data_IF_060540277709
#
_entry.id   IF_060540277709
#
_cell.length_a   1.000
_cell.length_b   1.000
_cell.length_c   1.000
_cell.angle_alpha   90.00
_cell.angle_beta   90.00
_cell.angle_gamma   90.00
#
_symmetry.space_group_name_H-M   'P 1'
#
loop_
_entity.id
_entity.type
_entity.pdbx_description
1 polymer ?
#
# COMPACT_ATOMS: atom_id res chain seq x y z
N UNK A 1 -18.92 26.13 10.37
CA UNK A 1 -18.81 26.01 8.96
C UNK A 1 -18.93 24.97 8.55
N UNK A 2 -19.53 24.18 7.60
CA UNK A 2 -19.18 23.17 6.81
C UNK A 2 -18.26 22.42 6.45
N UNK A 3 -17.54 21.40 6.54
CA UNK A 3 -16.09 21.36 5.52
C UNK A 3 -16.65 20.33 4.29
N UNK A 4 -16.03 20.80 3.45
CA UNK A 4 -16.69 19.85 1.72
C UNK A 4 -15.17 19.09 1.77
N UNK A 5 -14.07 19.12 2.31
CA UNK A 5 -12.97 19.28 1.59
C UNK A 5 -12.54 17.02 1.51
N UNK A 6 -14.06 16.55 1.90
CA UNK A 6 -14.17 15.05 1.04
C UNK A 6 -14.14 14.77 0.01
N UNK A 7 -14.75 15.61 -0.95
CA UNK A 7 -15.26 15.82 -2.30
C UNK A 7 -14.20 16.92 -3.10
N UNK A 8 -12.75 17.43 -2.54
CA UNK A 8 -11.89 18.09 -3.41
C UNK A 8 -11.12 17.35 -4.36
N UNK A 9 -11.16 16.16 -3.99
CA UNK A 9 -10.15 14.97 -4.90
C UNK A 9 -10.79 13.52 -5.31
N UNK A 10 -12.09 13.89 -6.26
CA UNK A 10 -12.94 13.19 -7.11
C UNK A 10 -12.24 13.00 -8.20
N UNK A 11 -11.48 12.10 -8.99
CA UNK A 11 -11.04 11.45 -10.21
C UNK A 11 -11.98 10.85 -10.90
N UNK A 12 -12.20 11.41 -12.14
CA UNK A 12 -13.52 11.27 -13.36
C UNK A 12 -12.69 11.14 -14.48
N UNK A 13 -12.85 9.63 -14.64
CA UNK A 13 -12.00 9.26 -15.95
C UNK A 13 -12.70 9.53 -17.41
N UNK A 14 -14.06 10.54 -17.57
CA UNK A 14 -14.61 10.81 -18.45
C UNK A 14 -15.34 12.15 -18.20
N UNK A 15 -13.95 12.84 -17.44
CA UNK A 15 -14.05 14.35 -17.36
C UNK A 15 -14.55 15.04 -19.23
N UNK A 16 -15.56 15.22 -19.22
CA UNK A 16 -15.63 16.95 -20.92
C UNK A 16 -15.04 17.65 -20.49
N UNK A 17 -14.68 18.06 -19.13
CA UNK A 17 -13.90 19.38 -19.41
C UNK A 17 -12.84 19.34 -19.44
N UNK A 18 -12.16 18.21 -19.20
CA UNK A 18 -10.85 18.07 -19.00
C UNK A 18 -9.75 17.73 -20.39
N UNK A 19 -10.68 18.71 -21.43
CA UNK A 19 -9.64 18.28 -22.99
C UNK A 19 -9.10 19.43 -23.15
N UNK A 20 -7.83 19.13 -24.40
CA UNK A 20 -7.08 19.95 -25.07
C UNK A 20 -7.31 19.51 -26.51
N UNK A 21 -7.25 20.79 -27.44
CA UNK A 21 -7.39 21.28 -28.55
C UNK A 21 -6.81 19.77 -29.59
N UNK A 22 -5.66 19.26 -29.31
CA UNK A 22 -4.66 18.58 -29.85
C UNK A 22 -4.52 16.91 -29.76
N UNK A 23 -5.82 16.65 -28.87
CA UNK A 23 -5.87 15.19 -28.00
C UNK A 23 -7.44 14.50 -28.37
N UNK A 24 -7.54 13.69 -28.77
CA UNK A 24 -8.76 13.01 -29.19
C UNK A 24 -9.19 12.49 -27.74
N UNK A 25 -10.37 13.41 -27.61
CA UNK A 25 -11.01 12.97 -26.00
C UNK A 25 -11.36 11.46 -25.96
N UNK A 26 -12.32 10.82 -26.80
CA UNK A 26 -12.31 9.66 -26.78
C UNK A 26 -10.94 8.25 -26.16
N UNK A 27 -10.07 8.59 -26.55
CA UNK A 27 -8.63 7.63 -26.54
C UNK A 27 -8.03 8.10 -25.30
N UNK A 28 -8.12 9.27 -25.04
CA UNK A 28 -7.87 10.01 -23.71
C UNK A 28 -8.63 8.97 -22.47
N UNK A 29 -9.72 9.55 -22.45
CA UNK A 29 -10.48 9.05 -21.60
C UNK A 29 -10.77 6.83 -21.61
N UNK A 30 -10.21 6.39 -22.85
CA UNK A 30 -9.82 4.54 -22.27
C UNK A 30 -8.60 5.06 -21.77
N UNK A 31 -7.57 5.55 -21.86
CA UNK A 31 -6.54 5.70 -21.68
C UNK A 31 -6.38 5.82 -19.56
N UNK A 32 -7.25 7.07 -19.37
CA UNK A 32 -7.20 7.33 -18.00
C UNK A 32 -8.03 6.30 -17.10
N UNK A 33 -9.26 5.79 -17.58
CA UNK A 33 -9.11 4.78 -17.64
C UNK A 33 -8.98 3.28 -16.88
N UNK A 34 -8.22 3.15 -18.41
CA UNK A 34 -7.14 1.76 -18.20
C UNK A 34 -6.07 1.95 -17.04
N UNK A 35 -5.44 3.13 -16.88
CA UNK A 35 -4.42 3.49 -16.10
C UNK A 35 -4.95 4.02 -14.54
N UNK A 36 -6.07 4.11 -14.34
CA UNK A 36 -6.58 3.87 -12.68
C UNK A 36 -7.05 2.53 -12.31
N UNK A 37 -7.34 1.73 -13.84
CA UNK A 37 -7.68 0.13 -13.38
C UNK A 37 -6.33 -0.52 -12.88
N UNK A 38 -5.41 -0.21 -13.85
CA UNK A 38 -4.24 -0.69 -13.41
C UNK A 38 -3.42 -0.48 -11.86
N UNK A 39 -3.25 0.74 -11.52
CA UNK A 39 -3.22 1.29 -10.62
C UNK A 39 -4.13 0.44 -9.49
N UNK A 40 -5.29 0.25 -9.39
CA UNK A 40 -6.24 -0.22 -8.36
C UNK A 40 -5.65 -1.47 -8.33
N UNK A 41 -5.41 -2.38 -9.44
CA UNK A 41 -5.21 -3.62 -10.02
C UNK A 41 -3.69 -4.02 -8.67
N UNK A 42 -2.80 -3.08 -8.88
CA UNK A 42 -1.51 -3.22 -8.75
C UNK A 42 -1.71 -2.96 -6.75
N UNK A 43 -2.36 -1.57 -6.59
CA UNK A 43 -2.89 -1.50 -5.09
C UNK A 43 -3.60 -3.18 -4.25
N UNK A 44 -4.54 -3.62 -4.69
CA UNK A 44 -5.30 -4.60 -4.88
C UNK A 44 -4.15 -5.71 -4.56
N UNK A 45 -3.36 -6.79 -5.24
CA UNK A 45 -2.04 -7.14 -5.18
C UNK A 45 -1.36 -7.04 -4.35
N UNK A 46 -0.91 -5.51 -4.18
CA UNK A 46 0.57 -5.34 -3.01
C UNK A 46 -0.39 -5.83 -1.15
N UNK A 47 -2.12 -5.34 -1.55
CA UNK A 47 -2.96 -5.56 -0.05
C UNK A 47 -2.91 -6.97 0.46
N UNK A 48 -2.72 -8.08 -0.81
CA UNK A 48 -3.48 -9.13 -0.84
C UNK A 48 -1.73 -9.76 -0.44
N UNK A 49 -0.67 -9.52 -1.17
CA UNK A 49 0.58 -10.06 -0.76
C UNK A 49 1.09 -9.54 0.46
N UNK A 50 0.83 -8.76 1.38
CA UNK A 50 0.97 -7.85 2.72
C UNK A 50 -0.02 -8.83 3.08
N UNK A 51 -1.42 -9.17 3.15
CA UNK A 51 -2.15 -10.28 4.59
C UNK A 51 -1.90 -11.31 4.19
N UNK A 52 -1.32 -11.95 2.91
CA UNK A 52 -0.99 -13.18 3.01
C UNK A 52 0.44 -13.48 3.57
N UNK A 53 1.17 -12.62 3.77
CA UNK A 53 2.72 -12.37 4.75
C UNK A 53 2.27 -12.20 6.18
N UNK A 54 1.59 -11.21 6.28
CA UNK A 54 0.93 -11.61 7.84
C UNK A 54 0.07 -12.98 8.16
N UNK A 55 -0.44 -12.96 7.53
CA UNK A 55 -0.71 -14.59 8.47
C UNK A 55 -0.17 -15.50 8.05
N UNK A 56 0.74 -16.02 7.08
CA UNK A 56 1.83 -16.98 7.08
C UNK A 56 2.71 -16.60 8.50
N UNK A 57 3.35 -15.01 8.72
CA UNK A 57 4.41 -15.07 10.16
C UNK A 57 3.18 -15.18 10.94
N UNK A 58 1.92 -14.84 11.66
CA UNK A 58 0.67 -15.24 12.28
C UNK A 58 0.93 -17.15 12.88
N UNK A 59 0.91 -17.52 11.61
CA UNK A 59 0.78 -19.13 11.75
C UNK A 59 2.04 -19.35 12.00
N UNK A 60 3.39 -19.12 11.52
CA UNK A 60 4.75 -19.16 11.97
C UNK A 60 5.01 -19.16 14.04
N UNK A 61 4.56 -17.60 13.92
CA UNK A 61 4.71 -17.35 15.59
C UNK A 61 3.89 -18.31 16.53
N UNK A 62 2.59 -18.80 16.17
CA UNK A 62 1.75 -19.47 17.05
C UNK A 62 2.34 -21.16 17.15
N UNK A 63 2.92 -21.32 15.83
CA UNK A 63 3.77 -22.85 15.74
C UNK A 63 4.71 -23.11 16.66
N UNK A 64 5.35 -22.10 17.04
CA UNK A 64 7.05 -21.20 17.46
C UNK A 64 6.59 -21.64 18.72
N UNK A 65 5.32 -21.12 19.20
CA UNK A 65 5.24 -20.68 20.56
C UNK A 65 4.30 -22.37 21.22
N UNK A 66 3.80 -22.97 20.20
CA UNK A 66 3.68 -24.02 20.85
C UNK A 66 4.30 -24.95 20.73
N UNK A 67 4.83 -24.99 20.13
CA UNK A 67 6.65 -26.09 20.50
C UNK A 67 7.33 -25.79 21.42
N UNK A 68 7.28 -24.06 22.14
CA UNK A 68 8.12 -23.97 22.81
C UNK A 68 6.94 -24.30 24.25
N UNK A 69 5.58 -24.35 24.37
CA UNK A 69 4.83 -24.68 25.74
C UNK A 69 4.73 -26.00 25.75
N UNK A 70 5.23 -26.99 24.84
CA UNK A 70 5.78 -28.51 24.28
C UNK A 70 6.69 -29.13 24.93
N UNK A 71 7.65 -28.05 24.78
CA UNK A 71 9.28 -28.47 25.69
C UNK A 71 9.46 -27.53 26.67
N UNK A 72 8.70 -28.39 27.33
CA UNK A 72 8.87 -27.42 29.21
C UNK A 72 10.20 -28.41 29.40
N UNK A 73 10.96 -28.58 29.13
CA UNK A 73 12.55 -29.74 29.75
C UNK A 73 13.72 -29.04 28.67
N UNK A 74 14.44 -28.58 29.56
CA UNK A 74 15.83 -27.71 29.35
C UNK A 74 16.66 -28.68 28.38
N UNK A 75 16.48 -29.11 27.33
CA UNK A 75 17.37 -29.72 25.95
C UNK A 75 17.58 -28.29 24.71
N UNK A 76 18.84 -28.91 24.82
CA UNK A 76 19.30 -27.70 23.28
C UNK A 76 18.48 -27.39 22.57
N UNK A 77 17.28 -27.91 22.01
CA UNK A 77 16.17 -27.69 21.33
C UNK A 77 15.22 -26.70 22.37
N UNK A 78 15.07 -25.91 23.40
CA UNK A 78 14.33 -24.97 23.56
C UNK A 78 15.80 -23.62 23.65
N UNK A 79 16.93 -23.71 23.21
CA UNK A 79 17.50 -22.67 22.70
C UNK A 79 17.43 -22.33 21.53
N UNK A 80 17.35 -23.32 20.51
CA UNK A 80 17.12 -23.06 19.05
C UNK A 80 15.56 -22.68 18.83
N UNK A 81 14.92 -23.10 19.28
CA UNK A 81 13.01 -22.62 19.21
C UNK A 81 12.86 -21.27 19.95
N UNK A 82 13.77 -20.72 20.92
CA UNK A 82 14.15 -19.11 21.39
C UNK A 82 14.33 -18.38 20.63
N UNK A 83 15.75 -18.95 19.77
CA UNK A 83 16.21 -18.06 18.87
C UNK A 83 15.38 -17.97 17.39
N UNK A 84 15.01 -18.79 17.03
CA UNK A 84 13.61 -18.65 16.18
C UNK A 84 12.68 -17.78 17.05
N UNK A 85 12.39 -18.15 17.47
CA UNK A 85 11.00 -16.79 17.93
C UNK A 85 11.79 -15.15 17.91
N UNK A 86 12.94 -15.36 18.07
CA UNK A 86 13.69 -13.96 18.22
C UNK A 86 13.51 -13.31 16.80
N UNK A 87 13.79 -14.47 16.29
CA UNK A 87 14.14 -14.38 14.75
C UNK A 87 12.66 -13.71 14.26
N UNK A 88 11.76 -14.68 14.54
CA UNK A 88 10.67 -14.04 14.00
C UNK A 88 10.05 -12.69 14.38
N UNK A 89 10.03 -12.43 15.19
CA UNK A 89 9.84 -10.82 16.35
C UNK A 89 11.02 -10.08 15.78
N UNK A 90 12.07 -10.20 14.99
CA UNK A 90 12.79 -8.96 13.90
C UNK A 90 12.40 -9.25 12.85
N UNK A 91 12.13 -10.34 11.77
CA UNK A 91 11.44 -10.36 10.86
C UNK A 91 9.93 -9.76 10.78
N UNK A 92 9.33 -9.64 12.00
CA UNK A 92 8.12 -8.88 11.93
C UNK A 92 8.01 -7.53 12.03
N UNK A 93 9.17 -6.94 13.00
CA UNK A 93 9.61 -5.73 13.27
C UNK A 93 10.11 -5.10 11.68
N UNK A 94 10.60 -5.79 10.85
CA UNK A 94 11.27 -5.80 9.72
C UNK A 94 9.80 -5.11 8.89
N UNK A 95 9.11 -6.27 8.82
CA UNK A 95 7.74 -5.93 7.87
C UNK A 95 7.03 -5.29 8.36
N UNK A 96 7.13 -5.02 9.62
CA UNK A 96 6.12 -3.49 9.95
C UNK A 96 6.79 -1.89 9.64
N UNK A 97 8.22 -2.12 9.93
CA UNK A 97 8.69 -0.83 9.30
C UNK A 97 8.79 -0.84 7.75
N UNK A 98 8.64 -2.09 7.02
CA UNK A 98 8.72 -1.87 5.49
C UNK A 98 7.80 -1.28 4.94
N UNK A 99 6.11 -1.89 5.89
CA UNK A 99 4.37 -1.48 5.46
C UNK A 99 4.55 0.04 5.96
N UNK A 100 5.21 0.28 6.89
CA UNK A 100 5.40 1.96 7.17
C UNK A 100 5.87 2.86 6.30
N UNK A 101 7.69 2.28 5.73
CA UNK A 101 7.76 2.96 4.47
C UNK A 101 7.24 3.01 2.90
N UNK A 102 6.29 1.67 3.02
CA UNK A 102 5.67 1.62 2.06
C UNK A 102 4.44 3.04 2.05
N UNK A 103 3.27 3.16 3.16
CA UNK A 103 2.47 3.48 3.28
C UNK A 103 2.78 5.12 3.04
N UNK A 104 4.25 5.17 3.82
CA UNK A 104 4.90 6.95 3.90
C UNK A 104 4.81 7.17 2.05
N UNK A 105 5.54 5.92 1.39
CA UNK A 105 6.29 6.39 0.28
C UNK A 105 4.46 6.75 -0.83
N UNK A 106 3.66 6.10 -0.20
CA UNK A 106 2.32 5.94 -0.96
C UNK A 106 1.71 7.20 -0.98
N UNK A 107 1.59 7.64 0.44
CA UNK A 107 1.08 9.36 0.91
C UNK A 107 1.89 10.32 0.09
N UNK A 108 3.18 10.00 -0.04
CA UNK A 108 4.34 11.03 -1.01
C UNK A 108 3.91 10.78 -2.37
N UNK A 109 3.46 10.34 -3.07
CA UNK A 109 3.13 10.33 -4.25
C UNK A 109 1.91 10.58 -4.64
N UNK A 110 1.07 10.27 -3.41
CA UNK A 110 -0.23 11.07 -3.97
C UNK A 110 -0.37 12.62 -3.53
N UNK A 111 0.62 12.91 -2.64
CA UNK A 111 0.60 14.57 -2.57
C UNK A 111 1.35 14.85 -3.40
N UNK A 112 2.58 14.57 -4.28
CA UNK A 112 2.94 14.75 -5.47
C UNK A 112 1.85 14.86 -6.60
N UNK A 113 1.00 14.13 -6.40
CA UNK A 113 -0.10 13.66 -7.85
C UNK A 113 -1.17 15.13 -7.76
N UNK A 114 -1.28 15.42 -6.17
CA UNK A 114 -2.19 16.78 -5.63
C UNK A 114 -1.54 17.62 -6.28
N UNK A 115 -0.02 17.88 -5.84
CA UNK A 115 0.47 19.22 -6.35
C UNK A 115 1.05 19.43 -7.94
N UNK A 116 1.48 18.32 -8.14
CA UNK A 116 1.30 18.57 -9.76
C UNK A 116 -0.12 18.63 -10.26
N UNK A 117 -1.17 17.91 -9.94
CA UNK A 117 -2.04 18.84 -10.70
C UNK A 117 -2.57 20.25 -10.68
N UNK A 118 -2.00 20.61 -9.53
CA UNK A 118 -1.78 22.24 -9.13
C UNK A 118 -0.96 23.08 -9.99
N UNK A 119 0.05 22.68 -10.34
CA UNK A 119 1.01 23.19 -11.15
C UNK A 119 0.75 23.39 -12.39
N UNK A 120 0.28 22.04 -12.79
CA UNK A 120 -0.94 22.73 -14.42
C UNK A 120 -1.37 23.03 -14.83
N UNK A 121 -2.94 23.18 -13.33
CA UNK A 121 -3.67 24.34 -13.19
C UNK A 121 -3.02 25.51 -13.68
N UNK A 122 -2.21 25.86 -12.98
CA UNK A 122 -1.68 27.57 -12.63
C UNK A 122 -0.92 27.81 -14.21
N UNK A 123 -0.65 26.35 -15.29
CA UNK A 123 0.10 26.82 -16.56
C UNK A 123 -1.17 27.31 -17.68
N UNK A 124 -2.46 26.62 -17.21
CA UNK A 124 -3.52 26.99 -17.97
C UNK A 124 -4.06 28.36 -17.88
N UNK A 125 -3.95 29.14 -16.81
CA UNK A 125 -4.31 30.69 -16.74
C UNK A 125 -3.46 31.50 -17.22
N UNK A 126 -2.17 31.26 -17.91
CA UNK A 126 -1.30 32.24 -18.66
C UNK A 126 -1.27 32.68 -19.79
#
# INVERSE_FOLDING_TARGET
>A
MVDYSKWKDIEISDDEDETHPNIDTPSLFRWRHQARMERMEEAQKEKEELEAAKKNLAKKVEEVKQKLSESAEATPKVKEVKAALDNLQITSGELKNHAKKVHEAKERLQAAEKSGSSEVQQLKET
#
